data_IF_672315679379
#
_entry.id   IF_672315679379
#
_cell.length_a   1.000
_cell.length_b   1.000
_cell.length_c   1.000
_cell.angle_alpha   90.00
_cell.angle_beta   90.00
_cell.angle_gamma   90.00
#
_symmetry.space_group_name_H-M   'P 1'
#
loop_
_entity.id
_entity.type
_entity.pdbx_description
1 polymer ?
#
# COMPACT_ATOMS: atom_id res chain seq x y z
N UNK A 1 7.50 8.31 -20.59
CA UNK A 1 5.66 8.05 -21.21
C UNK A 1 5.36 7.45 -22.12
N UNK A 2 6.16 8.16 -23.80
CA UNK A 2 5.64 8.38 -24.51
C UNK A 2 6.27 6.55 -24.96
N UNK A 3 7.08 6.36 -24.88
CA UNK A 3 8.10 4.84 -25.37
C UNK A 3 7.02 3.60 -24.53
N UNK A 4 6.28 3.96 -23.37
CA UNK A 4 5.80 2.97 -22.48
C UNK A 4 4.33 2.86 -22.95
N UNK A 5 4.01 4.41 -23.72
CA UNK A 5 2.31 3.72 -24.85
C UNK A 5 2.92 3.33 -25.44
N UNK A 6 3.78 3.45 -26.64
CA UNK A 6 4.33 2.48 -28.00
C UNK A 6 4.38 0.71 -27.57
N UNK A 7 5.45 0.93 -26.49
CA UNK A 7 5.03 -0.29 -25.77
C UNK A 7 3.87 -0.99 -25.67
N UNK A 8 3.19 -0.48 -25.02
CA UNK A 8 1.73 -0.66 -25.06
C UNK A 8 1.02 -1.31 -25.93
N UNK A 9 1.03 -0.54 -26.81
CA UNK A 9 0.68 -0.91 -28.91
C UNK A 9 1.30 -2.21 -28.90
N UNK A 10 2.24 -2.09 -29.14
CA UNK A 10 3.41 -2.98 -29.61
C UNK A 10 3.11 -4.37 -29.09
N UNK A 11 2.89 -4.70 -27.60
CA UNK A 11 2.62 -5.89 -27.08
C UNK A 11 0.91 -6.27 -26.92
N UNK A 12 0.24 -5.44 -27.99
CA UNK A 12 -1.18 -5.49 -27.85
C UNK A 12 -2.27 -5.19 -27.02
N UNK A 13 -1.11 -4.58 -25.95
CA UNK A 13 -2.08 -4.28 -24.05
C UNK A 13 -2.55 -2.77 -24.04
N UNK A 14 -4.21 -2.53 -23.66
CA UNK A 14 -4.35 -1.57 -23.04
C UNK A 14 -3.40 -0.10 -22.84
N UNK A 15 -2.97 0.82 -23.57
CA UNK A 15 -2.25 1.66 -23.17
C UNK A 15 -2.54 2.14 -21.26
N UNK A 16 -3.41 2.46 -21.00
CA UNK A 16 -3.53 2.89 -19.59
C UNK A 16 -3.17 1.93 -18.74
N UNK A 17 -2.36 0.62 -18.90
CA UNK A 17 -0.85 -0.19 -18.44
C UNK A 17 0.01 0.95 -18.30
N UNK A 18 0.11 1.59 -18.66
CA UNK A 18 1.39 2.78 -18.87
C UNK A 18 1.44 3.50 -17.29
N UNK A 19 0.16 4.05 -16.74
CA UNK A 19 -0.34 4.47 -15.34
C UNK A 19 -0.05 3.27 -14.35
N UNK A 20 0.41 1.84 -14.80
CA UNK A 20 0.32 1.18 -13.08
C UNK A 20 1.82 1.14 -13.40
N UNK A 21 3.12 1.43 -14.39
CA UNK A 21 3.86 1.65 -14.04
C UNK A 21 4.46 2.38 -13.33
N UNK A 22 3.76 3.56 -13.28
CA UNK A 22 4.30 4.38 -12.13
C UNK A 22 3.90 4.72 -10.88
N UNK A 23 2.79 3.45 -10.55
CA UNK A 23 2.58 3.24 -9.20
C UNK A 23 3.19 2.20 -8.24
N UNK A 24 4.34 2.70 -7.16
CA UNK A 24 4.77 2.14 -6.56
C UNK A 24 4.00 0.85 -6.42
N UNK A 25 5.00 -0.01 -5.44
CA UNK A 25 4.86 -1.36 -5.45
C UNK A 25 4.22 -2.40 -6.68
N UNK A 26 2.88 -2.30 -7.36
CA UNK A 26 2.15 -2.27 -8.77
C UNK A 26 3.19 -2.74 -9.64
N UNK A 27 3.97 -1.99 -9.94
CA UNK A 27 5.23 -1.67 -10.86
C UNK A 27 6.03 -2.84 -10.70
N UNK A 28 6.54 -3.43 -9.74
CA UNK A 28 7.10 -4.55 -9.45
C UNK A 28 6.26 -6.04 -10.16
N UNK A 29 5.32 -6.07 -10.25
CA UNK A 29 4.17 -6.86 -10.79
C UNK A 29 3.77 -6.16 -12.14
N UNK A 30 4.17 -5.45 -12.78
CA UNK A 30 3.52 -4.56 -14.15
C UNK A 30 4.96 -4.94 -14.99
N UNK A 31 6.34 -4.83 -14.82
CA UNK A 31 7.25 -4.94 -15.13
C UNK A 31 7.75 -6.28 -15.78
N UNK A 32 7.63 -7.46 -14.83
CA UNK A 32 7.85 -8.33 -15.15
C UNK A 32 6.65 -9.44 -16.35
N UNK A 33 4.93 -8.35 -15.80
CA UNK A 33 4.35 -8.66 -17.04
C UNK A 33 4.39 -8.36 -18.40
N UNK A 34 5.22 -7.14 -18.44
CA UNK A 34 5.29 -6.78 -19.99
C UNK A 34 6.59 -6.87 -20.32
N UNK A 35 7.64 -7.75 -19.50
CA UNK A 35 8.72 -8.31 -19.99
C UNK A 35 8.40 -9.26 -20.70
N UNK A 36 7.26 -10.24 -20.06
CA UNK A 36 6.94 -11.82 -20.58
C UNK A 36 6.16 -11.30 -21.93
N UNK A 37 5.17 -10.16 -21.90
CA UNK A 37 4.30 -10.20 -22.78
C UNK A 37 4.88 -9.69 -24.27
N UNK A 38 6.39 -9.24 -24.11
CA UNK A 38 6.89 -8.71 -24.79
C UNK A 38 8.05 -9.46 -25.84
N UNK A 39 8.23 -10.50 -24.62
CA UNK A 39 9.04 -11.83 -25.52
C UNK A 39 7.80 -12.66 -26.30
N UNK A 40 6.95 -12.93 -25.97
CA UNK A 40 6.15 -13.34 -26.57
C UNK A 40 5.24 -12.68 -28.05
N UNK A 41 5.32 -10.99 -28.13
CA UNK A 41 5.00 -10.61 -29.36
C UNK A 41 5.86 -10.93 -30.43
N UNK A 42 7.60 -11.34 -29.90
CA UNK A 42 8.32 -11.36 -30.87
C UNK A 42 8.63 -13.25 -30.93
N UNK A 43 7.27 -13.73 -30.72
CA UNK A 43 7.53 -15.55 -30.68
C UNK A 43 8.34 -16.14 -29.47
N UNK A 44 8.69 -15.47 -29.02
CA UNK A 44 9.49 -16.23 -27.64
C UNK A 44 8.53 -16.96 -26.65
N UNK A 45 7.87 -18.00 -26.84
CA UNK A 45 6.99 -18.03 -25.79
C UNK A 45 7.28 -19.17 -24.63
N UNK A 46 8.44 -20.12 -24.92
CA UNK A 46 9.24 -21.27 -24.13
C UNK A 46 9.32 -20.88 -22.55
N UNK A 47 8.77 -21.60 -21.73
CA UNK A 47 9.20 -21.69 -20.36
C UNK A 47 10.43 -21.28 -20.34
N UNK A 48 12.02 -21.44 -20.75
CA UNK A 48 12.74 -21.06 -20.84
C UNK A 48 12.97 -19.10 -21.29
N UNK A 49 12.33 -18.84 -22.43
CA UNK A 49 12.34 -17.42 -22.40
C UNK A 49 11.72 -16.88 -21.57
N UNK A 50 10.49 -17.47 -20.96
CA UNK A 50 9.96 -16.50 -19.93
C UNK A 50 10.96 -16.47 -18.78
N UNK A 51 11.57 -17.71 -18.24
CA UNK A 51 12.67 -17.69 -17.01
C UNK A 51 13.78 -17.05 -17.42
N UNK A 52 14.40 -16.84 -18.33
CA UNK A 52 15.57 -16.05 -18.90
C UNK A 52 14.85 -14.49 -18.72
N UNK A 53 13.53 -14.72 -18.74
CA UNK A 53 12.92 -12.53 -18.69
C UNK A 53 13.01 -11.90 -17.98
N UNK A 54 12.63 -13.09 -16.58
CA UNK A 54 12.23 -13.01 -14.82
C UNK A 54 13.68 -12.67 -14.75
N UNK A 55 14.74 -13.98 -14.50
CA UNK A 55 15.55 -13.66 -13.91
C UNK A 55 16.57 -12.40 -14.30
N UNK A 56 16.91 -11.93 -15.59
CA UNK A 56 17.83 -11.06 -16.07
C UNK A 56 16.61 -10.18 -16.04
N UNK A 57 15.72 -9.49 -15.43
CA UNK A 57 15.03 -8.67 -15.31
C UNK A 57 14.64 -7.56 -16.27
N UNK A 58 14.42 -8.41 -17.47
CA UNK A 58 14.12 -7.94 -18.92
C UNK A 58 15.20 -7.60 -19.36
N UNK A 59 16.70 -7.52 -18.75
CA UNK A 59 18.14 -7.93 -19.81
C UNK A 59 17.56 -8.91 -21.13
N UNK A 60 17.13 -10.08 -20.93
CA UNK A 60 17.38 -11.06 -21.76
C UNK A 60 16.50 -10.48 -22.98
N UNK A 61 15.37 -9.32 -23.30
CA UNK A 61 14.96 -8.54 -24.48
C UNK A 61 16.35 -8.20 -25.42
N UNK A 62 16.75 -7.78 -24.58
CA UNK A 62 18.31 -6.73 -25.25
C UNK A 62 18.91 -8.00 -25.67
N UNK A 63 19.23 -8.73 -25.36
CA UNK A 63 19.86 -9.70 -25.69
C UNK A 63 19.40 -10.34 -26.95
N UNK A 64 18.15 -10.80 -26.67
CA UNK A 64 17.92 -11.19 -28.06
C UNK A 64 18.03 -10.88 -29.37
N UNK A 65 17.16 -9.37 -29.26
CA UNK A 65 16.88 -8.30 -30.23
C UNK A 65 18.67 -7.97 -30.98
N UNK A 66 19.74 -8.22 -30.06
CA UNK A 66 20.59 -7.95 -30.94
C UNK A 66 21.38 -9.09 -31.37
N UNK A 67 21.19 -10.42 -30.99
CA UNK A 67 21.81 -11.76 -31.49
C UNK A 67 21.06 -12.39 -32.12
N UNK A 68 19.37 -12.19 -32.36
CA UNK A 68 19.02 -13.44 -33.01
C UNK A 68 17.39 -12.31 -34.20
N UNK A 69 17.19 -12.83 -35.08
CA UNK A 69 16.99 -12.35 -35.85
C UNK A 69 14.89 -12.74 -35.38
N UNK A 70 14.35 -11.23 -34.91
CA UNK A 70 13.09 -11.98 -34.37
C UNK A 70 11.94 -11.15 -35.30
N UNK A 71 10.74 -11.98 -35.13
CA UNK A 71 9.76 -11.61 -36.11
C UNK A 71 8.67 -11.36 -35.32
N UNK A 72 8.16 -10.07 -35.53
CA UNK A 72 6.93 -9.40 -34.85
C UNK A 72 5.25 -10.30 -35.22
N UNK A 73 4.88 -10.88 -34.42
CA UNK A 73 3.80 -11.79 -33.97
C UNK A 73 2.55 -10.94 -33.72
N UNK A 74 1.75 -10.05 -34.78
CA UNK A 74 0.75 -9.45 -34.69
C UNK A 74 -0.44 -9.46 -34.21
N UNK A 75 -0.72 -10.63 -34.72
CA UNK A 75 -2.31 -11.05 -34.79
C UNK A 75 -2.13 -12.39 -33.37
N UNK A 76 -0.72 -12.48 -32.53
CA UNK A 76 -0.69 -13.15 -31.46
C UNK A 76 -2.16 -13.21 -30.43
N UNK A 77 -2.77 -14.36 -29.79
CA UNK A 77 -3.24 -14.45 -28.90
C UNK A 77 -3.25 -13.67 -28.01
N UNK A 78 -3.67 -13.35 -26.95
CA UNK A 78 -3.57 -12.65 -25.93
C UNK A 78 -3.96 -13.17 -24.36
N UNK A 79 -4.74 -14.43 -24.76
CA UNK A 79 -5.47 -15.43 -23.39
C UNK A 79 -4.29 -16.24 -23.48
N UNK A 80 -4.49 -17.00 -22.11
CA UNK A 80 -3.57 -17.66 -21.51
C UNK A 80 -3.76 -18.87 -22.54
N UNK A 81 -2.17 -19.59 -22.44
CA UNK A 81 -1.67 -20.63 -23.22
C UNK A 81 -2.69 -21.93 -22.52
N UNK A 82 -2.28 -21.69 -21.28
CA UNK A 82 -3.14 -22.87 -20.49
C UNK A 82 -3.70 -22.84 -18.85
N UNK A 83 -4.08 -23.49 -18.14
CA UNK A 83 -5.10 -23.45 -17.29
C UNK A 83 -4.08 -22.73 -16.17
N UNK A 84 -3.11 -23.23 -16.33
CA UNK A 84 -1.78 -22.62 -14.79
C UNK A 84 -1.73 -21.27 -15.07
N UNK A 85 -1.67 -21.08 -16.73
CA UNK A 85 -1.24 -19.64 -17.24
C UNK A 85 -2.27 -18.76 -16.74
N UNK A 86 -3.43 -19.10 -16.95
CA UNK A 86 -4.66 -18.36 -16.54
C UNK A 86 -5.00 -18.27 -15.50
N UNK A 87 -4.79 -19.53 -14.18
CA UNK A 87 -4.71 -18.93 -12.82
C UNK A 87 -3.66 -18.20 -12.64
N UNK A 88 -2.71 -17.69 -12.88
CA UNK A 88 -1.71 -16.96 -12.52
C UNK A 88 -1.66 -15.90 -12.75
N UNK A 89 -2.54 -15.59 -14.59
CA UNK A 89 -2.86 -14.47 -14.71
C UNK A 89 -3.85 -13.81 -14.12
N UNK A 90 -5.09 -14.36 -13.78
CA UNK A 90 -6.37 -14.05 -12.57
C UNK A 90 -5.81 -13.46 -11.37
N UNK A 91 -4.48 -14.50 -10.61
CA UNK A 91 -4.43 -14.08 -9.04
C UNK A 91 -3.41 -12.72 -9.01
N UNK A 92 -2.61 -12.36 -10.63
CA UNK A 92 -1.62 -11.30 -10.68
C UNK A 92 -2.66 -10.30 -10.54
N UNK A 93 -3.87 -10.66 -11.66
CA UNK A 93 -4.75 -9.17 -11.75
C UNK A 93 -5.59 -9.19 -10.09
N UNK A 94 -6.21 -9.63 -9.86
CA UNK A 94 -6.68 -9.83 -8.52
C UNK A 94 -5.73 -9.20 -7.55
N UNK A 95 -4.36 -9.69 -7.40
CA UNK A 95 -3.34 -8.76 -7.07
C UNK A 95 -3.03 -7.50 -7.01
N UNK A 96 -3.25 -7.12 -8.10
CA UNK A 96 -2.66 -5.68 -8.83
C UNK A 96 -3.84 -5.08 -7.70
N UNK A 97 -5.38 -5.39 -8.40
CA UNK A 97 -6.71 -4.45 -8.31
C UNK A 97 -6.93 -4.57 -6.70
N UNK A 98 -6.80 -5.56 -5.40
CA UNK A 98 -6.59 -5.48 -4.19
C UNK A 98 -5.83 -4.82 -3.92
N UNK A 99 -4.30 -4.97 -4.49
CA UNK A 99 -3.60 -3.45 -4.12
C UNK A 99 -3.76 -2.17 -3.95
N UNK A 100 -4.29 -1.88 -5.23
CA UNK A 100 -4.52 -0.45 -5.47
C UNK A 100 -5.89 -0.06 -4.70
N UNK A 101 -7.20 -0.83 -4.29
CA UNK A 101 -7.77 -0.84 -3.70
C UNK A 101 -7.82 -0.69 -2.25
N UNK A 102 -7.21 -1.04 -1.48
CA UNK A 102 -5.98 -1.13 -0.19
C UNK A 102 -5.18 0.12 -0.17
N UNK A 103 -4.59 0.27 -1.07
CA UNK A 103 -3.64 1.47 -0.89
C UNK A 103 -4.28 2.81 -0.59
N UNK A 104 -5.34 3.13 -2.15
CA UNK A 104 -5.80 4.12 -2.27
C UNK A 104 -6.94 4.33 -2.15
N UNK A 105 -8.03 3.76 -2.02
CA UNK A 105 -9.38 3.78 -1.52
C UNK A 105 -9.87 3.34 -0.24
N UNK A 106 -9.49 2.09 0.11
CA UNK A 106 -10.40 1.32 1.29
C UNK A 106 -9.31 0.17 2.35
N UNK A 107 -8.88 0.33 3.49
CA UNK A 107 -8.58 -0.91 3.74
C UNK A 107 -9.33 -1.39 5.26
N UNK A 108 -9.31 -2.68 5.54
CA UNK A 108 -9.87 -3.15 6.66
C UNK A 108 -8.54 -3.42 7.76
N UNK A 109 -9.41 -3.12 9.17
CA UNK A 109 -8.86 -3.41 10.21
C UNK A 109 -9.36 -3.55 11.10
N UNK A 110 -9.01 -4.21 12.29
CA UNK A 110 -9.77 -4.54 13.11
C UNK A 110 -9.12 -3.92 14.16
N UNK A 111 -9.93 -3.50 15.48
CA UNK A 111 -10.18 -2.75 16.76
C UNK A 111 -9.55 -3.70 18.08
N UNK A 112 -7.77 -3.33 18.03
CA UNK A 112 -7.33 -4.26 19.35
C UNK A 112 -7.28 -3.51 20.79
N UNK A 113 -7.87 -2.65 20.71
CA UNK A 113 -7.58 -2.02 21.84
C UNK A 113 -8.81 -1.10 22.21
N UNK A 114 -9.20 -1.11 24.14
CA UNK A 114 -10.70 0.13 24.20
C UNK A 114 -10.20 1.52 24.04
N UNK A 115 -9.40 1.96 23.55
CA UNK A 115 -8.94 3.51 23.93
C UNK A 115 -9.87 4.32 22.76
N UNK A 116 -10.80 3.76 22.27
CA UNK A 116 -12.33 4.37 21.75
C UNK A 116 -13.50 3.93 22.06
N UNK A 117 -13.40 3.34 23.80
CA UNK A 117 -14.74 3.02 23.53
C UNK A 117 -16.12 3.17 23.68
N UNK A 118 -17.05 3.04 23.64
CA UNK A 118 -18.49 3.12 23.25
C UNK A 118 -18.91 3.84 21.56
N UNK A 119 -17.29 4.16 21.52
CA UNK A 119 -17.57 4.76 19.63
C UNK A 119 -16.89 3.68 19.10
N UNK A 120 -15.69 2.87 19.20
CA UNK A 120 -15.18 2.17 18.73
C UNK A 120 -15.38 0.45 19.43
N UNK A 121 -15.57 -0.39 19.46
CA UNK A 121 -15.30 -1.52 20.69
C UNK A 121 -14.17 -2.44 19.80
N UNK A 122 -13.41 -3.17 21.27
CA UNK A 122 -12.05 -4.50 20.93
C UNK A 122 -13.08 -5.86 20.41
N UNK A 123 -12.36 -5.48 19.03
CA UNK A 123 -12.89 -6.95 17.80
C UNK A 123 -13.70 -6.46 16.90
N UNK A 124 -14.16 -5.13 16.36
CA UNK A 124 -14.65 -4.37 15.65
C UNK A 124 -13.82 -4.53 14.28
N UNK A 125 -14.44 -5.02 13.60
CA UNK A 125 -14.18 -4.28 11.99
C UNK A 125 -14.35 -3.61 11.05
N UNK A 126 -13.21 -2.61 10.77
CA UNK A 126 -13.72 -1.54 10.38
C UNK A 126 -13.05 -1.24 8.68
N UNK A 127 -13.27 -0.93 7.89
CA UNK A 127 -12.95 -0.09 7.06
C UNK A 127 -12.84 1.74 7.14
N UNK A 128 -11.07 1.51 6.92
CA UNK A 128 -10.81 2.93 6.61
C UNK A 128 -10.81 3.50 5.47
N UNK A 129 -11.50 4.39 4.92
CA UNK A 129 -11.60 5.03 4.07
C UNK A 129 -10.15 6.06 3.57
N UNK A 130 -9.54 5.82 2.50
CA UNK A 130 -8.05 6.85 2.38
C UNK A 130 -8.49 8.37 1.61
N UNK A 131 -9.60 8.30 0.80
CA UNK A 131 -10.24 9.01 -0.07
C UNK A 131 -10.54 10.22 0.90
N UNK A 132 -10.87 10.04 2.16
CA UNK A 132 -11.63 11.44 2.69
C UNK A 132 -10.62 12.94 2.97
N UNK A 133 -9.58 12.00 3.67
CA UNK A 133 -8.31 12.57 3.93
C UNK A 133 -7.22 13.02 2.68
N UNK A 134 -7.09 12.25 1.49
CA UNK A 134 -6.66 12.43 0.68
C UNK A 134 -5.71 10.85 0.72
N UNK A 135 -5.72 9.66 0.04
CA UNK A 135 -4.63 8.43 -0.10
C UNK A 135 -2.90 9.10 -0.02
N UNK A 136 -2.03 8.46 0.55
CA UNK A 136 -0.68 8.64 0.83
C UNK A 136 -0.18 7.50 -0.30
N UNK A 137 0.59 8.15 -1.36
CA UNK A 137 1.53 7.44 -2.06
C UNK A 137 2.28 6.79 -1.19
N UNK A 138 2.51 5.54 -1.39
CA UNK A 138 3.93 4.49 -0.39
C UNK A 138 5.16 5.02 -0.82
N UNK A 139 5.63 5.07 0.56
CA UNK A 139 7.01 6.09 0.08
C UNK A 139 8.05 4.75 -0.42
N UNK A 140 7.99 3.70 1.16
CA UNK A 140 8.58 2.04 0.31
C UNK A 140 8.02 1.63 -0.83
N UNK A 141 9.01 2.25 -2.30
CA UNK A 141 8.99 1.57 -3.32
C UNK A 141 9.00 -0.25 -3.74
N UNK A 142 9.64 -0.39 -2.78
CA UNK A 142 9.85 -1.87 -2.84
C UNK A 142 9.24 -2.83 -1.62
N UNK A 143 8.41 -3.70 -1.87
CA UNK A 143 7.31 -3.55 -0.77
C UNK A 143 6.48 -4.84 -1.57
N UNK A 144 5.97 -6.47 -0.68
CA UNK A 144 5.18 -7.54 -1.01
C UNK A 144 3.66 -6.53 -0.58
N UNK A 145 2.68 -6.69 -1.85
CA UNK A 145 1.67 -6.23 -2.12
C UNK A 145 0.85 -6.68 -0.93
N UNK A 146 0.13 -5.83 -0.29
CA UNK A 146 -0.81 -6.15 0.47
C UNK A 146 -0.30 -6.52 1.78
N UNK A 147 0.95 -6.42 2.38
CA UNK A 147 1.65 -7.00 3.31
C UNK A 147 2.60 -5.60 4.48
N UNK A 148 1.97 -5.32 5.64
CA UNK A 148 2.57 -4.26 6.04
C UNK A 148 3.92 -4.38 6.43
N UNK A 149 3.93 -5.12 7.10
CA UNK A 149 5.58 -4.89 7.62
C UNK A 149 6.41 -6.25 8.10
N UNK A 150 6.03 -7.45 7.93
CA UNK A 150 6.35 -8.62 8.20
C UNK A 150 5.64 -10.13 7.65
N UNK A 151 6.86 -10.40 6.87
CA UNK A 151 6.44 -11.30 5.59
C UNK A 151 5.37 -12.74 6.93
N UNK A 152 4.04 -13.22 6.27
CA UNK A 152 3.65 -14.66 7.81
C UNK A 152 4.70 -15.68 7.07
N UNK A 153 5.21 -16.10 8.67
CA UNK A 153 5.60 -17.01 8.99
C UNK A 153 7.12 -16.82 8.58
N UNK A 154 8.05 -16.35 7.79
CA UNK A 154 9.39 -16.15 7.56
C UNK A 154 9.93 -14.80 8.75
N UNK A 155 9.14 -14.12 9.55
CA UNK A 155 8.88 -13.07 10.22
C UNK A 155 10.07 -11.54 9.56
N UNK A 156 10.37 -11.91 8.43
CA UNK A 156 11.32 -11.13 7.64
C UNK A 156 10.33 -9.67 7.62
N UNK A 157 11.34 -8.51 7.44
CA UNK A 157 10.21 -7.63 6.85
C UNK A 157 9.71 -7.97 5.64
N UNK A 158 8.62 -7.11 5.01
CA UNK A 158 8.05 -7.21 3.54
C UNK A 158 8.52 -6.11 2.84
N UNK A 159 9.52 -5.63 3.51
CA UNK A 159 9.95 -3.67 2.41
C UNK A 159 11.54 -3.78 2.66
N UNK A 160 11.98 -3.27 1.71
CA UNK A 160 13.37 -2.69 2.10
C UNK A 160 12.73 -1.05 2.44
N UNK A 161 13.89 -0.83 3.31
CA UNK A 161 13.75 0.83 3.84
C UNK A 161 14.59 1.77 2.96
N UNK A 162 15.34 1.13 1.72
CA UNK A 162 15.99 1.95 0.32
C UNK A 162 15.57 1.39 -0.72
N UNK A 163 15.25 2.06 -1.81
CA UNK A 163 14.85 3.19 -1.74
C UNK A 163 13.48 3.68 -1.82
N UNK A 164 13.28 5.29 -1.09
CA UNK A 164 12.20 5.55 -0.86
C UNK A 164 11.47 7.24 -1.52
N UNK A 165 10.05 6.86 -1.94
CA UNK A 165 9.29 8.16 -2.55
C UNK A 165 9.79 9.42 -1.04
N UNK A 166 9.74 10.59 -1.71
CA UNK A 166 9.18 11.82 -0.99
C UNK A 166 7.94 11.45 -0.28
N UNK A 167 7.56 11.96 0.87
CA UNK A 167 6.17 12.00 1.34
C UNK A 167 5.18 12.86 0.49
N UNK A 168 4.17 12.61 -0.30
CA UNK A 168 3.20 12.84 -1.03
C UNK A 168 1.66 12.02 -0.98
N UNK A 169 0.65 13.11 -0.68
CA UNK A 169 -0.51 12.81 -0.60
C UNK A 169 -1.16 13.46 -1.74
N UNK A 170 -1.91 12.15 -2.34
CA UNK A 170 -3.50 12.65 -3.09
C UNK A 170 -3.90 13.65 -2.64
N UNK A 171 -5.09 14.67 -3.28
CA UNK A 171 -5.67 15.32 -2.79
C UNK A 171 -7.16 14.95 -2.17
N UNK A 172 -7.33 15.07 -0.78
CA UNK A 172 -8.82 14.73 -0.13
C UNK A 172 -9.77 15.38 -0.26
N UNK A 173 -10.89 14.45 -0.20
CA UNK A 173 -12.32 15.11 -0.40
C UNK A 173 -12.90 15.99 0.93
N UNK A 174 -12.16 15.93 2.00
CA UNK A 174 -12.67 16.55 3.36
C UNK A 174 -11.45 16.96 3.91
N UNK A 175 -11.31 18.02 5.37
CA UNK A 175 -10.52 18.62 6.13
C UNK A 175 -10.71 17.38 6.99
N UNK A 176 -9.83 17.50 7.98
CA UNK A 176 -9.95 16.63 9.82
C UNK A 176 -10.65 18.23 10.41
N UNK A 177 -11.02 17.75 10.83
CA UNK A 177 -12.17 18.28 12.00
C UNK A 177 -12.09 17.68 13.61
N UNK A 178 -12.50 18.91 14.64
CA UNK A 178 -12.28 18.27 15.71
C UNK A 178 -13.57 16.90 15.93
N UNK A 179 -13.03 16.23 16.70
CA UNK A 179 -13.89 14.97 17.24
C UNK A 179 -14.10 13.83 16.29
N UNK A 180 -13.23 14.27 14.98
CA UNK A 180 -13.09 13.11 13.94
C UNK A 180 -12.42 11.92 14.42
N UNK A 181 -12.68 11.03 14.05
CA UNK A 181 -11.96 9.66 14.21
C UNK A 181 -11.12 9.00 13.18
N UNK A 182 -9.47 8.98 13.28
CA UNK A 182 -8.68 9.18 12.80
C UNK A 182 -7.66 8.15 12.55
N UNK A 183 -7.47 7.42 11.69
CA UNK A 183 -6.18 6.45 11.40
C UNK A 183 -5.05 7.41 10.75
N UNK A 184 -4.12 6.82 11.68
CA UNK A 184 -2.45 7.78 11.37
C UNK A 184 -1.43 6.29 11.65
N UNK A 185 -0.42 6.88 11.01
CA UNK A 185 0.71 6.15 11.85
C UNK A 185 1.66 6.50 12.79
N UNK A 186 1.76 5.66 14.05
CA UNK A 186 2.56 6.75 14.62
C UNK A 186 3.86 6.32 14.64
N UNK A 187 3.99 8.45 15.05
CA UNK A 187 5.39 8.88 14.40
C UNK A 187 6.56 8.13 14.95
N UNK A 188 6.21 7.81 16.47
CA UNK A 188 7.20 7.12 17.61
C UNK A 188 7.64 5.77 17.13
N UNK A 189 7.02 5.28 16.20
CA UNK A 189 7.18 3.48 16.31
C UNK A 189 8.86 2.90 15.20
N UNK A 190 9.59 2.92 16.48
CA UNK A 190 10.66 2.55 16.11
C UNK A 190 11.05 0.85 16.97
N UNK A 191 9.99 -0.02 16.78
CA UNK A 191 10.11 -1.54 17.50
C UNK A 191 9.83 -2.25 16.24
N UNK A 192 10.53 -3.40 16.65
CA UNK A 192 11.17 -4.30 15.25
C UNK A 192 9.68 -4.60 14.97
N UNK A 193 9.32 -5.09 15.84
CA UNK A 193 7.88 -5.51 15.60
C UNK A 193 6.90 -5.21 16.72
N UNK A 194 5.17 -5.56 16.32
CA UNK A 194 4.25 -4.88 17.71
C UNK A 194 4.53 -5.97 18.60
N UNK A 195 4.24 -5.98 19.54
CA UNK A 195 4.71 -6.42 20.62
C UNK A 195 6.06 -7.06 20.99
N UNK A 196 7.10 -6.75 20.28
CA UNK A 196 8.31 -7.20 20.63
C UNK A 196 9.11 -7.07 22.02
N UNK A 197 9.46 -7.55 22.70
CA UNK A 197 9.86 -7.39 23.91
C UNK A 197 11.31 -7.64 23.75
N UNK A 198 11.66 -7.62 22.44
CA UNK A 198 13.23 -7.51 22.35
C UNK A 198 14.19 -6.34 22.37
N UNK A 199 13.15 -5.40 22.91
CA UNK A 199 14.08 -3.77 22.78
C UNK A 199 14.85 -3.93 21.40
N UNK A 200 14.79 -4.67 20.54
CA UNK A 200 15.41 -4.22 19.20
C UNK A 200 14.48 -3.16 18.42
N UNK A 201 15.55 -1.92 18.06
CA UNK A 201 14.81 -0.76 16.95
C UNK A 201 15.12 -1.11 15.79
N UNK A 202 14.26 -0.61 15.07
CA UNK A 202 14.34 -0.28 13.63
C UNK A 202 13.77 1.15 12.98
N UNK A 203 14.44 1.19 12.26
CA UNK A 203 14.07 2.38 10.95
C UNK A 203 12.92 1.50 10.58
N UNK A 204 11.76 2.33 9.97
CA UNK A 204 10.46 2.22 9.59
C UNK A 204 10.25 3.32 8.49
N UNK A 205 10.20 2.86 7.21
CA UNK A 205 9.59 4.64 6.55
C UNK A 205 7.70 4.55 7.15
N UNK A 206 7.59 5.78 7.17
CA UNK A 206 5.91 6.43 7.78
C UNK A 206 5.12 5.59 7.19
N UNK A 207 5.24 4.93 5.86
CA UNK A 207 4.19 3.93 5.38
C UNK A 207 4.15 2.60 6.05
N UNK A 208 5.24 2.56 6.72
CA UNK A 208 5.21 1.13 7.51
C UNK A 208 5.26 0.73 8.83
N UNK A 209 5.05 2.19 9.65
CA UNK A 209 4.92 2.25 10.95
C UNK A 209 3.52 1.83 11.44
N UNK A 210 3.17 1.51 12.58
CA UNK A 210 1.90 1.14 12.85
C UNK A 210 1.03 1.89 13.29
N UNK A 211 -0.26 1.75 12.94
CA UNK A 211 -1.41 2.15 12.48
C UNK A 211 -2.11 2.40 13.85
N UNK A 212 -2.42 3.74 14.39
CA UNK A 212 -3.44 3.84 15.18
C UNK A 212 -4.58 4.68 14.83
N UNK A 213 -5.32 4.37 16.15
CA UNK A 213 -6.91 5.10 15.60
C UNK A 213 -6.87 5.76 16.61
N UNK A 214 -6.99 7.11 16.67
CA UNK A 214 -7.61 8.16 17.82
C UNK A 214 -8.67 9.03 17.24
N UNK A 215 -9.35 9.54 18.31
CA UNK A 215 -10.23 10.84 17.98
C UNK A 215 -8.94 12.36 18.32
N UNK A 216 -9.47 12.80 16.97
CA UNK A 216 -8.64 14.17 16.79
C UNK A 216 -9.58 15.19 17.53
N UNK A 217 -8.87 15.81 18.74
CA UNK A 217 -9.02 16.74 20.03
C UNK A 217 -8.78 18.08 19.24
N UNK A 218 -8.00 18.34 18.39
CA UNK A 218 -7.59 19.65 18.29
C UNK A 218 -6.93 19.63 17.04
N UNK A 219 -7.17 21.18 16.39
CA UNK A 219 -6.72 20.83 14.74
C UNK A 219 -5.55 21.91 14.63
N UNK A 220 -4.67 22.76 13.50
CA UNK A 220 -3.91 23.98 13.33
C UNK A 220 -4.62 25.32 13.90
N UNK A 221 -3.64 25.82 14.89
CA UNK A 221 -4.40 26.72 15.55
C UNK A 221 -4.93 27.07 16.63
N UNK A 222 -5.51 26.13 16.78
CA UNK A 222 -5.97 25.64 18.26
C UNK A 222 -4.85 25.82 19.34
N UNK A 223 -5.62 26.27 20.60
CA UNK A 223 -4.87 26.18 22.27
C UNK A 223 -5.44 24.72 22.68
N UNK A 224 -5.11 24.17 23.15
CA UNK A 224 -4.95 22.85 23.57
C UNK A 224 -4.45 22.92 25.19
N UNK A 225 -5.46 22.67 26.18
CA UNK A 225 -5.14 22.46 27.75
C UNK A 225 -6.16 21.25 27.96
N UNK A 226 -5.36 20.68 29.29
CA UNK A 226 -6.13 19.05 29.28
C UNK A 226 -6.02 19.65 30.76
N UNK A 227 -7.48 20.10 31.77
CA UNK A 227 -8.00 20.31 33.08
C UNK A 227 -8.52 19.40 33.94
N UNK A 228 -8.75 18.27 34.80
CA UNK A 228 -9.02 17.28 35.70
C UNK A 228 -9.56 16.31 34.67
N UNK A 229 -8.36 16.09 33.57
CA UNK A 229 -8.92 14.82 32.20
C UNK A 229 -9.80 15.68 31.41
N UNK A 230 -10.24 16.53 31.50
CA UNK A 230 -11.27 17.14 30.58
C UNK A 230 -10.57 18.35 29.45
N UNK A 231 -10.94 17.82 28.08
CA UNK A 231 -9.80 18.74 27.10
C UNK A 231 -10.92 20.02 26.98
N UNK A 232 -10.22 21.23 26.91
CA UNK A 232 -10.36 22.90 26.74
C UNK A 232 -9.72 23.03 25.32
N UNK A 233 -10.43 23.77 24.39
CA UNK A 233 -9.85 24.39 22.93
C UNK A 233 -10.32 25.82 23.35
N UNK A 234 -9.54 26.26 23.08
CA UNK A 234 -9.23 28.21 23.35
C UNK A 234 -10.29 28.70 24.24
N UNK A 235 -9.97 27.63 25.39
CA UNK A 235 -10.29 27.98 27.03
C UNK A 235 -11.92 27.31 27.19
N UNK A 236 -12.43 26.82 26.13
CA UNK A 236 -13.81 26.22 26.45
C UNK A 236 -13.85 24.77 26.49
N UNK A 237 -14.73 24.34 27.14
CA UNK A 237 -14.40 22.58 27.09
C UNK A 237 -14.97 21.99 25.89
N UNK A 238 -14.13 21.23 25.32
CA UNK A 238 -14.87 20.38 24.01
C UNK A 238 -16.03 19.38 24.53
N UNK A 239 -16.83 19.89 23.92
CA UNK A 239 -18.28 18.85 23.48
C UNK A 239 -17.57 17.64 22.90
N UNK A 240 -17.23 16.32 23.58
CA UNK A 240 -17.44 15.33 22.93
C UNK A 240 -18.85 14.51 22.21
N UNK A 241 -18.52 13.99 21.38
CA UNK A 241 -19.95 13.05 20.72
C UNK A 241 -20.40 12.13 21.59
N UNK A 242 -21.63 11.96 22.12
CA UNK A 242 -22.50 11.03 22.77
C UNK A 242 -21.93 9.62 23.38
N UNK A 243 -21.46 9.22 22.12
CA UNK A 243 -20.56 7.60 21.94
C UNK A 243 -19.11 8.13 21.79
N UNK A 244 -18.53 8.97 22.93
CA UNK A 244 -17.36 9.42 23.87
C UNK A 244 -17.21 8.93 24.76
N UNK A 245 -16.66 8.20 25.23
CA UNK A 245 -16.48 7.44 26.59
C UNK A 245 -14.59 8.22 26.98
N UNK A 246 -14.71 9.26 27.67
CA UNK A 246 -13.28 9.62 28.23
C UNK A 246 -12.95 8.34 29.21
N UNK A 247 -11.94 7.76 29.42
CA UNK A 247 -10.99 7.33 29.88
C UNK A 247 -10.27 8.06 31.69
N UNK A 248 -10.16 7.85 32.40
CA UNK A 248 -9.73 8.54 33.21
C UNK A 248 -8.64 7.96 34.19
N UNK A 249 -7.69 8.20 34.58
CA UNK A 249 -7.16 7.46 36.00
C UNK A 249 -7.23 7.55 37.56
N UNK A 250 -7.05 6.06 37.73
CA UNK A 250 -7.74 5.94 39.20
C UNK A 250 -6.81 5.39 39.99
N UNK A 251 -6.49 5.33 41.20
CA UNK A 251 -5.87 5.23 42.25
C UNK A 251 -6.62 3.89 42.94
N UNK A 252 -6.37 2.66 42.68
CA UNK A 252 -7.11 1.18 43.60
C UNK A 252 -6.13 1.39 44.61
N UNK A 253 -7.18 1.19 45.65
CA UNK A 253 -6.40 0.98 47.03
C UNK A 253 -6.66 -0.59 47.47
#
# INVERSE_FOLDING_TARGET
>A
VYNAIVLMKIIGRPTWWTILLFIPIINLIMFPVIWIETLRSFGKRSALDTFLGLITLGFYIYYINYTQDLEYVADRSLSPDSKTADTISSLLFAVVVATLVHTYLIQPYTIPTSSLEKSLLVGDFLFVSKMNYGARVPMATIALPMVHDSIPFTKSKSYLTWPQLPYMRLPGIQNINRTDIVAFNWPVDTVYRFFDTSKRRAYKPVDKKSNYVKRCVGIPGDSLSIKDGLIYIDGKLLQLPERAKPQFSYKVA
#
